data_IF_440621063710
#
_entry.id   IF_440621063710
#
_cell.length_a   1.000
_cell.length_b   1.000
_cell.length_c   1.000
_cell.angle_alpha   90.00
_cell.angle_beta   90.00
_cell.angle_gamma   90.00
#
_symmetry.space_group_name_H-M   'P 1'
#
loop_
_entity.id
_entity.type
_entity.pdbx_description
1 polymer ?
#
# COMPACT_ATOMS: atom_id res chain seq x y z
N UNK A 1 28.97 -11.06 -6.40
CA UNK A 1 28.47 -9.80 -5.68
C UNK A 1 27.39 -9.88 -6.09
N UNK A 2 26.11 -10.59 -6.42
CA UNK A 2 24.36 -10.69 -5.71
C UNK A 2 24.60 -10.85 -4.61
N UNK A 3 25.45 -11.72 -3.89
CA UNK A 3 25.15 -11.97 -2.69
C UNK A 3 25.49 -11.25 -1.29
N UNK A 4 26.70 -10.47 -1.87
CA UNK A 4 27.55 -9.17 -1.05
C UNK A 4 26.42 -8.16 -0.96
N UNK A 5 25.76 -7.83 -1.94
CA UNK A 5 24.68 -6.30 -1.60
C UNK A 5 23.27 -7.10 -1.12
N UNK A 6 23.26 -7.91 -1.63
CA UNK A 6 22.02 -8.87 -0.64
C UNK A 6 22.49 -8.78 1.16
N UNK A 7 23.66 -8.98 1.29
CA UNK A 7 23.51 -9.35 3.13
C UNK A 7 23.43 -7.76 3.37
N UNK A 8 24.30 -7.00 2.92
CA UNK A 8 24.64 -5.43 2.61
C UNK A 8 22.75 -4.65 3.07
N UNK A 9 21.97 -5.08 2.07
CA UNK A 9 20.95 -4.36 2.52
C UNK A 9 19.96 -4.99 3.85
N UNK A 10 20.69 -6.47 3.68
CA UNK A 10 19.58 -7.02 5.26
C UNK A 10 20.39 -6.37 6.22
N UNK A 11 21.44 -6.19 6.35
CA UNK A 11 22.10 -5.24 7.86
C UNK A 11 21.85 -4.38 7.98
N UNK A 12 21.98 -3.26 6.59
CA UNK A 12 21.10 -2.07 6.89
C UNK A 12 19.78 -1.75 7.63
N UNK A 13 18.89 -2.98 6.73
CA UNK A 13 17.53 -2.93 7.14
C UNK A 13 17.63 -3.38 8.38
N UNK A 14 18.35 -4.49 9.09
CA UNK A 14 18.32 -4.58 10.99
C UNK A 14 18.40 -3.21 11.50
N UNK A 15 19.53 -2.53 11.14
CA UNK A 15 20.02 -1.06 11.56
C UNK A 15 18.87 -0.45 11.43
N UNK A 16 18.36 -0.18 10.55
CA UNK A 16 17.14 1.09 10.69
C UNK A 16 16.13 0.45 11.81
N UNK A 17 15.83 -0.70 11.74
CA UNK A 17 14.54 -0.87 12.14
C UNK A 17 14.72 -0.97 14.11
N UNK A 18 16.25 -1.15 14.48
CA UNK A 18 16.64 -0.95 15.86
C UNK A 18 16.92 0.64 16.09
N UNK A 19 17.21 1.28 15.00
CA UNK A 19 17.45 2.78 15.16
C UNK A 19 15.95 3.20 15.28
N UNK A 20 14.87 2.82 14.61
CA UNK A 20 13.75 2.84 14.77
C UNK A 20 12.91 2.97 16.20
N UNK A 21 13.22 1.49 16.47
CA UNK A 21 12.70 0.92 17.49
C UNK A 21 13.16 2.01 18.89
N UNK A 22 14.97 2.23 18.83
CA UNK A 22 15.54 3.22 19.82
C UNK A 22 14.61 4.80 19.86
N UNK A 23 14.45 5.05 18.33
CA UNK A 23 13.73 6.76 18.28
C UNK A 23 12.60 6.35 19.06
N UNK A 24 11.57 5.64 19.21
CA UNK A 24 10.10 5.37 19.39
C UNK A 24 9.83 4.87 21.10
N UNK A 25 11.39 3.74 21.25
CA UNK A 25 11.04 4.07 22.70
C UNK A 25 11.94 4.91 24.03
N UNK A 26 12.86 5.80 22.99
CA UNK A 26 13.93 6.51 24.05
C UNK A 26 13.00 7.52 24.66
N UNK A 27 13.20 8.36 25.89
CA UNK A 27 12.87 9.09 26.56
C UNK A 27 12.73 10.46 25.74
N UNK A 28 13.44 10.48 25.45
CA UNK A 28 13.73 12.34 24.88
C UNK A 28 12.61 12.20 23.50
N UNK A 29 12.59 11.19 22.58
CA UNK A 29 11.27 11.39 21.61
C UNK A 29 10.06 10.77 21.80
N UNK A 30 10.09 9.72 23.69
CA UNK A 30 9.16 8.92 24.00
C UNK A 30 7.50 9.46 23.42
N UNK A 31 7.39 9.00 22.58
CA UNK A 31 5.82 8.78 21.73
C UNK A 31 4.87 8.27 22.66
N UNK A 32 3.93 9.21 23.30
CA UNK A 32 2.80 8.38 24.03
C UNK A 32 2.28 7.53 23.58
N UNK A 33 1.19 6.86 24.53
CA UNK A 33 1.29 5.42 24.00
C UNK A 33 -0.41 6.11 23.13
N UNK A 34 -0.53 5.56 22.19
CA UNK A 34 -1.86 5.54 21.52
C UNK A 34 -2.26 5.81 19.92
N UNK A 35 -2.94 6.13 19.40
CA UNK A 35 -3.02 6.05 17.88
C UNK A 35 -2.34 7.54 16.94
N UNK A 36 -1.60 6.85 15.94
CA UNK A 36 -0.94 7.98 15.05
C UNK A 36 -1.15 7.84 13.57
N UNK A 37 -2.07 8.97 12.98
CA UNK A 37 -2.20 9.19 11.82
C UNK A 37 -1.72 9.73 11.03
N UNK A 38 -1.66 9.52 9.52
CA UNK A 38 -0.90 10.66 8.72
C UNK A 38 -2.43 12.02 8.62
N UNK A 39 -1.73 13.15 8.27
CA UNK A 39 -2.01 14.39 8.05
C UNK A 39 -2.34 14.19 6.97
N UNK A 40 -3.24 13.93 6.77
CA UNK A 40 -4.05 14.53 5.48
C UNK A 40 -4.36 16.22 4.93
N UNK A 41 -4.67 16.60 3.35
CA UNK A 41 -4.55 18.23 3.27
C UNK A 41 -5.64 18.89 4.31
N UNK A 42 -5.26 20.03 4.73
CA UNK A 42 -7.22 20.35 5.61
C UNK A 42 -8.01 21.16 4.49
N UNK A 43 -7.10 21.15 3.41
CA UNK A 43 -8.49 21.61 2.41
C UNK A 43 -9.26 20.54 2.09
N UNK A 44 -9.58 19.55 2.60
CA UNK A 44 -10.84 18.43 2.89
C UNK A 44 -11.65 18.55 3.62
N UNK A 45 -11.68 19.35 4.68
CA UNK A 45 -12.79 19.84 5.26
C UNK A 45 -12.64 19.05 7.05
N UNK A 46 -11.63 18.53 6.87
CA UNK A 46 -11.96 17.92 8.66
C UNK A 46 -9.85 17.17 8.35
N UNK A 47 -9.70 16.95 9.95
CA UNK A 47 -8.54 16.69 10.38
C UNK A 47 -8.41 14.62 10.23
N UNK A 48 -7.91 14.55 9.25
CA UNK A 48 -7.57 12.84 9.04
C UNK A 48 -8.37 11.77 8.28
N UNK A 49 -8.51 12.34 6.90
CA UNK A 49 -9.22 11.18 6.37
C UNK A 49 -8.43 10.73 4.91
N UNK A 50 -7.80 9.74 4.86
CA UNK A 50 -7.40 9.48 3.25
C UNK A 50 -8.59 8.58 2.89
N UNK A 51 -9.06 8.91 1.89
CA UNK A 51 -10.23 8.53 0.75
C UNK A 51 -9.89 6.92 0.79
N UNK A 52 -10.92 5.69 1.18
CA UNK A 52 -10.41 4.63 0.58
C UNK A 52 -11.00 3.78 -0.86
N UNK A 53 -10.27 3.93 -1.81
CA UNK A 53 -10.62 3.09 -2.89
C UNK A 53 -9.83 1.81 -3.27
N UNK A 54 -11.22 0.55 -3.81
CA UNK A 54 -10.97 -0.39 -4.12
C UNK A 54 -10.09 -0.56 -5.63
N UNK A 55 -9.77 -1.86 -5.62
CA UNK A 55 -9.15 -2.25 -6.79
C UNK A 55 -10.33 -2.65 -7.84
N UNK A 56 -11.57 -3.25 -7.13
CA UNK A 56 -12.48 -3.18 -7.58
C UNK A 56 -13.59 -2.32 -8.04
N UNK A 57 -14.40 -2.31 -8.68
CA UNK A 57 -15.14 -1.19 -8.76
C UNK A 57 -16.71 -1.29 -7.70
N UNK A 58 -17.01 -2.30 -7.83
CA UNK A 58 -18.26 -2.71 -7.14
C UNK A 58 -17.22 -2.83 -5.62
N UNK A 59 -17.07 -2.23 -4.90
CA UNK A 59 -16.00 -2.39 -3.63
C UNK A 59 -16.93 -3.29 -2.76
N UNK A 60 -17.98 -3.41 -2.60
CA UNK A 60 -18.81 -4.42 -1.74
C UNK A 60 -19.44 -5.79 -1.88
N UNK A 61 -18.24 -6.00 -3.24
CA UNK A 61 -18.75 -7.52 -3.98
C UNK A 61 -17.14 -7.50 -4.13
N UNK A 62 -16.14 -6.93 -3.64
CA UNK A 62 -14.76 -7.45 -3.23
C UNK A 62 -14.30 -9.23 -3.11
N UNK A 63 -14.88 -9.26 -1.71
CA UNK A 63 -14.98 -11.10 -1.22
C UNK A 63 -15.58 -11.45 -2.27
N UNK A 64 -16.36 -11.19 -3.41
CA UNK A 64 -17.10 -12.40 -4.41
C UNK A 64 -16.05 -12.39 -5.33
N UNK A 65 -15.49 -11.84 -6.00
CA UNK A 65 -14.15 -11.22 -6.53
C UNK A 65 -12.88 -12.09 -6.45
N UNK A 66 -12.78 -11.88 -5.21
CA UNK A 66 -11.38 -12.74 -4.44
C UNK A 66 -11.78 -14.08 -4.50
N UNK A 67 -12.64 -14.73 -4.15
CA UNK A 67 -12.79 -16.45 -4.30
C UNK A 67 -12.76 -16.55 -5.73
N UNK A 68 -13.84 -16.07 -6.34
CA UNK A 68 -13.77 -16.51 -8.14
C UNK A 68 -13.94 -15.64 -9.02
N UNK A 69 -13.22 -15.11 -9.73
CA UNK A 69 -12.72 -14.20 -10.13
C UNK A 69 -13.61 -14.00 -11.79
N UNK A 70 -13.84 -14.99 -12.12
CA UNK A 70 -15.11 -15.26 -13.03
C UNK A 70 -15.92 -14.09 -12.70
N UNK A 71 -16.49 -13.99 -11.59
CA UNK A 71 -17.50 -12.71 -11.39
C UNK A 71 -17.42 -12.11 -11.25
N UNK A 72 -16.39 -11.25 -11.56
CA UNK A 72 -15.70 -9.81 -12.51
C UNK A 72 -16.47 -9.15 -13.45
N UNK A 73 -16.88 -9.90 -14.58
CA UNK A 73 -17.53 -9.72 -15.62
C UNK A 73 -19.06 -9.33 -15.28
N UNK A 74 -19.73 -10.17 -13.78
CA UNK A 74 -20.67 -9.38 -13.36
C UNK A 74 -20.87 -8.14 -12.23
N UNK A 75 -19.94 -7.27 -12.46
CA UNK A 75 -19.58 -5.99 -11.44
C UNK A 75 -19.85 -4.96 -12.12
N UNK A 76 -21.21 -4.80 -11.68
CA UNK A 76 -21.85 -3.54 -12.09
C UNK A 76 -21.37 -2.39 -12.23
N UNK A 77 -20.19 -1.65 -11.85
CA UNK A 77 -19.90 -0.47 -11.98
C UNK A 77 -18.67 -0.58 -12.90
N UNK A 78 -18.13 -1.71 -13.47
CA UNK A 78 -16.74 -1.91 -14.07
C UNK A 78 -16.45 -0.77 -14.58
N UNK A 79 -17.45 0.53 -15.39
CA UNK A 79 -17.19 1.23 -16.28
C UNK A 79 -17.05 2.22 -15.79
N UNK A 80 -17.25 2.67 -13.90
CA UNK A 80 -16.38 3.61 -13.09
C UNK A 80 -14.86 3.64 -12.79
N UNK A 81 -14.59 2.25 -13.59
CA UNK A 81 -13.07 2.00 -12.97
C UNK A 81 -12.21 2.70 -13.87
N UNK A 82 -12.81 3.35 -15.41
CA UNK A 82 -12.24 3.43 -17.09
C UNK A 82 -11.83 2.34 -17.87
N UNK A 83 -12.24 1.34 -17.56
CA UNK A 83 -12.35 -0.02 -18.62
C UNK A 83 -13.45 0.66 -19.89
N UNK A 84 -12.84 0.41 -21.27
CA UNK A 84 -13.40 0.44 -22.21
C UNK A 84 -14.71 -0.75 -22.36
N UNK A 85 -13.87 -2.00 -22.01
CA UNK A 85 -14.80 -3.01 -22.40
C UNK A 85 -14.63 -3.89 -21.20
N UNK A 86 -15.79 -4.61 -20.47
CA UNK A 86 -15.20 -5.70 -19.67
C UNK A 86 -14.25 -6.52 -19.46
N UNK A 87 -13.99 -6.73 -20.68
CA UNK A 87 -12.59 -7.48 -20.84
C UNK A 87 -11.43 -6.96 -20.03
N UNK A 88 -11.40 -5.18 -20.99
CA UNK A 88 -10.02 -4.75 -19.88
C UNK A 88 -10.09 -4.71 -18.65
N UNK A 89 -11.63 -4.31 -18.02
CA UNK A 89 -12.00 -4.26 -16.76
C UNK A 89 -11.72 -5.29 -16.12
N UNK A 90 -11.73 -6.83 -16.23
CA UNK A 90 -11.46 -8.23 -15.53
C UNK A 90 -9.75 -8.19 -16.27
N UNK A 91 -9.26 -7.77 -17.06
CA UNK A 91 -7.67 -8.09 -17.13
C UNK A 91 -7.50 -7.52 -16.16
N UNK A 92 -7.69 -5.61 -15.62
CA UNK A 92 -6.84 -4.65 -15.11
C UNK A 92 -7.69 -4.92 -13.54
N UNK A 93 -8.84 -4.98 -13.05
CA UNK A 93 -9.12 -5.11 -11.50
C UNK A 93 -8.31 -6.05 -10.40
N UNK A 94 -7.92 -6.93 -10.77
CA UNK A 94 -6.87 -7.23 -9.99
C UNK A 94 -5.59 -7.12 -9.60
N UNK A 95 -4.99 -6.72 -10.39
CA UNK A 95 -3.84 -6.42 -10.51
C UNK A 95 -3.16 -4.70 -10.21
N UNK A 96 -4.46 -4.16 -9.68
CA UNK A 96 -4.39 -2.50 -9.34
C UNK A 96 -4.03 -2.18 -8.25
N UNK A 97 -3.99 -3.24 -7.11
CA UNK A 97 -3.51 -2.74 -5.78
C UNK A 97 -2.75 -1.54 -5.53
N UNK A 98 -1.55 -1.61 -6.11
CA UNK A 98 -0.76 -0.92 -6.15
C UNK A 98 -1.54 0.82 -6.44
N UNK A 99 -2.05 0.53 -7.38
CA UNK A 99 -2.76 1.80 -8.31
C UNK A 99 -3.87 2.64 -7.33
N UNK A 100 -4.79 1.75 -6.57
CA UNK A 100 -5.52 1.94 -5.79
C UNK A 100 -4.86 2.46 -4.45
N UNK A 101 -3.57 2.17 -3.73
CA UNK A 101 -3.01 2.89 -3.16
C UNK A 101 -2.62 4.32 -3.35
N UNK A 102 -1.53 4.59 -4.90
CA UNK A 102 -1.75 5.25 -5.14
C UNK A 102 -3.35 6.42 -5.49
N UNK A 103 -3.90 6.16 -6.14
CA UNK A 103 -5.03 7.23 -6.14
C UNK A 103 -5.24 7.88 -4.72
N UNK A 104 -5.61 6.53 -3.67
CA UNK A 104 -5.92 7.12 -1.79
C UNK A 104 -4.90 8.34 -2.10
N UNK A 105 -3.57 8.18 -2.05
CA UNK A 105 -2.86 9.61 -1.95
C UNK A 105 -3.06 10.41 -2.41
N UNK A 106 -3.16 10.43 -4.20
CA UNK A 106 -3.40 11.37 -4.99
C UNK A 106 -4.85 12.09 -4.40
N UNK A 107 -5.88 11.52 -3.97
CA UNK A 107 -7.38 12.44 -3.46
C UNK A 107 -6.82 12.84 -2.34
N UNK A 108 -6.55 12.42 -1.01
CA UNK A 108 -6.09 12.45 -0.16
C UNK A 108 -5.08 14.08 0.21
N UNK A 109 -5.01 14.44 -1.15
CA UNK A 109 -3.79 16.05 -1.46
C UNK A 109 -5.16 16.33 -2.40
N UNK A 110 -6.23 16.20 -2.75
CA UNK A 110 -6.74 16.66 -3.66
C UNK A 110 -6.45 17.33 -5.11
N UNK A 111 -5.77 16.31 -5.33
CA UNK A 111 -4.84 16.45 -6.63
C UNK A 111 -5.68 15.33 -7.82
N UNK A 112 -5.86 16.12 -9.25
CA UNK A 112 -6.90 15.28 -10.37
C UNK A 112 -6.66 13.98 -10.16
N UNK A 113 -7.29 12.82 -10.06
CA UNK A 113 -7.12 11.67 -9.66
C UNK A 113 -7.39 10.98 -11.27
N UNK A 114 -7.06 10.24 -12.49
CA UNK A 114 -7.43 8.97 -13.41
C UNK A 114 -8.51 8.23 -12.65
N UNK A 115 -9.25 7.81 -13.19
CA UNK A 115 -10.02 6.40 -12.98
C UNK A 115 -8.70 5.27 -13.02
N UNK A 116 -8.97 4.53 -11.96
CA UNK A 116 -8.48 3.58 -11.99
C UNK A 116 -7.44 2.45 -12.55
N UNK A 117 -8.14 2.27 -13.85
CA UNK A 117 -8.12 1.72 -15.35
C UNK A 117 -6.97 2.43 -16.10
N UNK A 118 -7.17 3.69 -16.36
CA UNK A 118 -6.46 4.67 -16.68
C UNK A 118 -5.21 4.90 -16.26
N UNK A 119 -5.06 5.06 -14.78
CA UNK A 119 -4.23 4.98 -13.92
C UNK A 119 -3.50 3.88 -14.19
N UNK A 120 -3.93 2.92 -14.26
CA UNK A 120 -3.07 1.65 -14.37
C UNK A 120 -2.23 1.52 -15.54
N UNK A 121 -2.78 2.01 -17.26
CA UNK A 121 -2.32 2.22 -18.49
C UNK A 121 -1.35 3.26 -18.38
N UNK A 122 -1.78 4.12 -17.54
CA UNK A 122 -0.33 5.18 -17.59
C UNK A 122 0.94 4.50 -16.64
N UNK A 123 0.40 4.06 -15.80
CA UNK A 123 2.03 3.32 -15.14
C UNK A 123 2.15 2.60 -15.42
N UNK A 124 1.28 1.28 -16.49
CA UNK A 124 1.87 0.57 -17.64
C UNK A 124 3.15 1.25 -18.77
N UNK A 125 2.45 2.11 -19.26
CA UNK A 125 3.27 3.22 -20.05
C UNK A 125 4.78 3.59 -19.80
N UNK A 126 4.31 3.95 -18.22
CA UNK A 126 5.76 4.00 -17.39
C UNK A 126 6.59 3.18 -17.18
N UNK A 127 6.27 1.98 -17.31
CA UNK A 127 7.42 0.48 -17.06
C UNK A 127 6.97 0.22 -15.54
N UNK A 128 6.06 0.40 -15.28
CA UNK A 128 5.45 0.30 -13.65
C UNK A 128 5.08 -1.37 -13.65
N UNK A 129 4.20 -2.03 -14.80
CA UNK A 129 3.71 -3.21 -15.02
C UNK A 129 4.53 -3.68 -15.85
N UNK A 130 4.90 -5.68 -16.22
CA UNK A 130 5.14 -6.06 -17.32
C UNK A 130 4.34 -7.44 -17.59
N UNK A 131 3.92 -7.38 -18.63
CA UNK A 131 3.68 -8.84 -19.13
C UNK A 131 4.67 -10.03 -18.57
N UNK A 132 3.57 -11.04 -18.01
CA UNK A 132 4.59 -12.16 -17.43
C UNK A 132 5.30 -13.01 -18.76
N UNK A 133 6.33 -12.94 -18.44
CA UNK A 133 7.02 -14.06 -19.88
C UNK A 133 6.38 -15.00 -20.12
N UNK A 134 6.03 -15.84 -19.04
CA UNK A 134 5.38 -17.28 -18.89
C UNK A 134 4.21 -17.11 -19.59
N UNK A 135 3.20 -16.28 -19.44
CA UNK A 135 1.99 -15.61 -19.19
C UNK A 135 1.23 -14.35 -19.55
N UNK A 136 1.28 -13.66 -20.86
CA UNK A 136 1.25 -12.38 -21.39
C UNK A 136 -0.58 -12.15 -20.68
N UNK A 137 -1.08 -12.99 -20.87
CA UNK A 137 -2.16 -12.16 -20.18
C UNK A 137 -2.02 -12.20 -18.47
N UNK A 138 -1.13 -12.00 -17.92
CA UNK A 138 -0.61 -12.02 -16.82
C UNK A 138 0.38 -10.68 -16.32
N UNK A 139 0.22 -10.06 -15.43
CA UNK A 139 1.43 -8.50 -15.19
C UNK A 139 2.25 -9.49 -13.63
N UNK A 140 3.54 -9.13 -14.56
CA UNK A 140 4.13 -9.92 -12.97
C UNK A 140 3.93 -8.88 -11.56
N UNK A 141 2.91 -8.31 -11.55
CA UNK A 141 2.99 -7.27 -10.01
C UNK A 141 3.60 -5.61 -10.65
N UNK A 142 3.24 -4.55 -10.00
CA UNK A 142 3.54 -3.00 -9.74
C UNK A 142 5.12 -3.21 -9.06
N UNK A 143 5.85 -2.78 -10.55
CA UNK A 143 7.33 -2.51 -9.89
C UNK A 143 8.02 -1.30 -9.40
N UNK A 144 8.29 -1.73 -8.24
CA UNK A 144 8.44 -0.44 -6.96
C UNK A 144 9.35 0.77 -7.69
N UNK A 145 10.42 0.23 -8.01
CA UNK A 145 11.42 1.32 -8.99
C UNK A 145 10.51 1.98 -10.07
N UNK A 146 10.39 1.33 -10.96
CA UNK A 146 9.22 2.54 -11.72
C UNK A 146 8.43 2.92 -11.24
N UNK A 147 7.75 2.56 -10.70
CA UNK A 147 6.38 3.04 -9.44
C UNK A 147 6.97 4.49 -8.85
N UNK A 148 8.03 4.46 -8.33
CA UNK A 148 8.55 5.44 -7.72
C UNK A 148 9.24 6.52 -8.58
N UNK A 149 9.73 6.20 -9.80
CA UNK A 149 9.53 7.16 -11.11
C UNK A 149 8.26 8.00 -11.84
N UNK A 150 7.23 7.37 -12.25
CA UNK A 150 6.46 7.44 -12.12
C UNK A 150 5.55 8.65 -11.31
N UNK A 151 5.65 8.55 -10.29
CA UNK A 151 5.29 9.20 -9.31
C UNK A 151 5.66 10.72 -9.35
N UNK A 152 6.81 10.68 -9.80
CA UNK A 152 7.19 12.05 -9.93
C UNK A 152 6.99 12.88 -10.76
N UNK A 153 5.85 12.45 -11.87
CA UNK A 153 5.02 12.88 -12.92
C UNK A 153 4.02 13.61 -12.11
N UNK A 154 3.66 13.00 -10.54
CA UNK A 154 2.43 13.45 -9.60
C UNK A 154 3.05 14.76 -8.95
N UNK A 155 4.63 15.16 -8.98
CA UNK A 155 5.19 16.50 -7.81
C UNK A 155 5.49 15.64 -6.72
N UNK A 156 4.96 14.04 -6.22
CA UNK A 156 6.51 13.18 -5.61
C UNK A 156 7.92 12.86 -5.68
N UNK A 157 8.74 13.23 -4.45
CA UNK A 157 9.12 12.65 -4.04
C UNK A 157 9.52 11.14 -3.45
N UNK A 158 10.55 10.64 -3.18
CA UNK A 158 10.58 8.82 -2.63
C UNK A 158 11.87 8.33 -2.67
N UNK A 159 11.31 7.18 -1.27
CA UNK A 159 12.54 6.29 -1.60
C UNK A 159 12.07 4.99 -1.38
N UNK A 160 12.53 3.84 -1.52
CA UNK A 160 12.61 2.13 -1.31
C UNK A 160 13.29 1.67 -0.79
N UNK A 161 12.45 1.33 0.52
CA UNK A 161 13.08 0.65 1.92
C UNK A 161 12.93 -0.81 1.70
N UNK A 162 14.07 -1.54 2.31
CA UNK A 162 13.98 -3.02 1.78
C UNK A 162 14.78 -3.62 2.98
N UNK A 163 13.81 -5.16 3.08
CA UNK A 163 14.52 -5.73 4.53
C UNK A 163 14.22 -5.39 5.83
N UNK A 164 12.91 -4.22 6.07
CA UNK A 164 12.84 -3.52 7.46
C UNK A 164 11.99 -4.12 8.07
N UNK A 165 11.73 -3.72 9.33
CA UNK A 165 10.70 -4.18 10.01
C UNK A 165 9.60 -3.00 10.42
N UNK A 166 8.41 -3.19 11.10
CA UNK A 166 7.48 -2.70 11.37
C UNK A 166 7.72 -1.21 12.02
N UNK A 167 8.59 -0.91 12.71
CA UNK A 167 9.29 0.52 13.73
C UNK A 167 9.78 1.25 12.73
N UNK A 168 10.04 0.96 11.47
CA UNK A 168 10.68 1.27 9.98
C UNK A 168 9.46 1.99 9.71
N UNK A 169 8.12 1.53 9.45
CA UNK A 169 6.88 1.78 8.64
C UNK A 169 6.40 2.98 9.65
N UNK A 170 5.83 2.66 10.91
CA UNK A 170 5.43 3.55 12.05
C UNK A 170 6.47 5.04 12.00
N UNK A 171 7.76 4.64 12.14
CA UNK A 171 8.81 6.02 11.76
C UNK A 171 8.42 6.88 10.38
N UNK A 172 8.03 6.40 9.42
CA UNK A 172 7.86 7.18 8.14
C UNK A 172 6.27 7.54 8.28
N UNK A 173 5.08 7.13 8.93
CA UNK A 173 4.21 7.85 9.47
C UNK A 173 4.37 8.98 9.70
N UNK A 174 5.34 8.84 11.35
CA UNK A 174 5.47 9.79 12.14
C UNK A 174 6.35 10.75 11.07
N UNK A 175 7.10 10.97 10.48
CA UNK A 175 7.47 11.81 9.51
C UNK A 175 6.02 12.21 8.37
N UNK A 176 5.15 12.11 8.55
CA UNK A 176 3.69 12.60 7.53
C UNK A 176 4.09 12.00 6.10
N UNK A 177 4.95 11.00 5.81
CA UNK A 177 4.98 10.00 4.63
C UNK A 177 3.57 9.09 4.32
N UNK A 178 4.06 9.13 2.80
CA UNK A 178 2.49 8.14 2.32
C UNK A 178 3.75 6.65 2.80
N UNK A 179 3.24 5.53 3.03
CA UNK A 179 3.55 4.55 2.86
C UNK A 179 2.79 3.33 2.15
N UNK A 180 3.38 2.83 0.98
CA UNK A 180 2.91 1.66 0.61
C UNK A 180 3.68 0.62 0.86
N UNK A 181 2.69 -0.52 1.16
CA UNK A 181 3.48 -1.77 2.08
C UNK A 181 3.42 -2.42 1.37
N UNK A 182 4.84 -3.41 1.24
CA UNK A 182 4.39 -4.94 -0.09
C UNK A 182 4.10 -5.83 1.00
N UNK A 183 3.02 -6.48 1.01
CA UNK A 183 2.31 -7.75 1.44
C UNK A 183 2.22 -8.86 1.26
N UNK A 184 1.43 -10.02 1.69
CA UNK A 184 0.66 -10.83 0.96
C UNK A 184 -0.55 -10.24 1.49
N UNK A 185 -1.31 -11.03 0.15
CA UNK A 185 -2.92 -10.86 0.06
C UNK A 185 -3.82 -11.73 1.17
N UNK A 186 -3.10 -12.84 2.01
CA UNK A 186 -3.88 -13.56 3.15
C UNK A 186 -4.14 -11.78 4.40
N UNK A 187 -3.48 -11.11 4.39
CA UNK A 187 -3.47 -9.82 5.43
C UNK A 187 -5.07 -9.28 5.36
N UNK A 188 -6.00 -9.82 4.62
CA UNK A 188 -7.81 -9.99 4.75
C UNK A 188 -8.17 -10.60 5.67
N UNK A 189 -7.50 -11.53 6.30
CA UNK A 189 -7.87 -12.65 7.56
C UNK A 189 -6.81 -12.61 8.71
N UNK A 190 -7.27 -12.36 10.08
CA UNK A 190 -6.96 -12.44 10.98
C UNK A 190 -6.19 -13.93 11.38
N UNK A 191 -4.82 -13.52 11.65
CA UNK A 191 -4.06 -14.74 12.62
C UNK A 191 -3.73 -15.42 11.11
N UNK A 192 -3.28 -15.02 9.60
CA UNK A 192 -2.62 -15.58 8.42
C UNK A 192 -1.84 -16.13 8.50
N UNK A 193 -1.11 -16.60 8.32
CA UNK A 193 0.20 -17.03 7.97
C UNK A 193 0.59 -17.69 6.34
N UNK A 194 1.01 -16.90 5.96
CA UNK A 194 1.19 -17.45 4.20
C UNK A 194 2.64 -18.26 4.46
N UNK A 195 2.50 -18.74 2.91
CA UNK A 195 3.83 -19.43 2.59
C UNK A 195 4.67 -18.46 1.90
N UNK A 196 4.55 -17.00 1.45
CA UNK A 196 5.00 -16.22 0.76
C UNK A 196 4.20 -14.59 1.77
N UNK A 197 5.85 -13.95 1.43
CA UNK A 197 4.96 -12.40 2.14
C UNK A 197 4.96 -11.62 0.77
N UNK A 198 4.35 -11.98 -0.27
CA UNK A 198 4.62 -11.07 -1.18
C UNK A 198 2.97 -11.23 -2.24
N UNK A 199 2.81 -10.25 -3.17
CA UNK A 199 1.63 -10.25 -3.91
C UNK A 199 0.38 -9.73 -4.18
N UNK A 200 0.52 -8.61 -2.66
CA UNK A 200 -0.44 -7.45 -2.69
C UNK A 200 0.44 -6.26 -2.33
N UNK A 201 -0.73 -4.75 -2.54
CA UNK A 201 -0.41 -3.81 -1.71
C UNK A 201 -1.29 -3.04 -1.20
N UNK A 202 -0.97 -2.62 0.29
CA UNK A 202 -2.04 -2.07 0.87
C UNK A 202 -1.05 -0.70 1.27
N UNK A 203 -1.96 0.58 1.78
CA UNK A 203 -1.20 1.73 2.06
C UNK A 203 -1.93 1.79 3.69
N UNK A 204 -0.65 2.21 4.43
CA UNK A 204 -0.58 2.13 5.41
C UNK A 204 -1.12 3.22 6.11
N UNK A 205 -1.94 3.93 6.95
CA UNK A 205 -1.99 5.34 7.08
C UNK A 205 -1.92 5.86 8.53
N UNK A 206 -1.67 4.42 9.53
CA UNK A 206 -2.04 5.16 11.00
C UNK A 206 -1.31 3.46 11.13
N UNK A 207 -0.77 3.91 12.93
CA UNK A 207 -0.43 3.16 13.55
C UNK A 207 -1.06 3.13 15.18
N UNK A 208 -0.19 1.93 16.03
CA UNK A 208 -1.03 1.68 17.33
C UNK A 208 0.93 1.46 18.08
N UNK A 209 0.86 2.61 19.23
CA UNK A 209 1.74 2.18 20.16
C UNK A 209 1.06 1.76 21.17
N UNK A 210 1.81 0.98 22.11
CA UNK A 210 1.84 0.89 23.23
C UNK A 210 2.62 0.54 24.27
N UNK A 211 3.15 0.55 25.17
CA UNK A 211 4.40 0.47 26.44
C UNK A 211 5.89 0.83 25.19
N UNK A 212 5.60 1.57 24.54
CA UNK A 212 7.09 2.21 23.96
C UNK A 212 7.10 0.56 22.77
N UNK A 213 6.11 0.29 21.86
CA UNK A 213 6.13 -0.82 21.08
C UNK A 213 4.89 -0.97 20.42
N UNK A 214 4.95 -0.89 18.95
CA UNK A 214 4.22 -0.87 17.99
C UNK A 214 3.29 -2.14 17.74
N UNK A 215 2.02 -2.17 18.23
CA UNK A 215 1.30 -3.06 18.92
C UNK A 215 0.52 -2.94 17.30
N UNK A 216 0.14 -2.88 16.47
CA UNK A 216 -0.13 -2.61 15.24
C UNK A 216 -0.54 -1.40 14.02
N UNK A 217 -1.40 -1.85 13.05
CA UNK A 217 -1.27 -0.75 12.25
C UNK A 217 -2.70 -0.56 11.34
N UNK A 218 -3.06 1.03 10.55
CA UNK A 218 -4.14 0.72 10.25
C UNK A 218 -3.78 1.21 8.61
N UNK A 219 -4.36 0.03 8.01
CA UNK A 219 -4.14 0.03 6.42
C UNK A 219 -5.97 0.25 5.90
N UNK A 220 -5.86 0.68 4.49
CA UNK A 220 -6.54 1.11 3.46
C UNK A 220 -6.13 -0.39 2.60
N UNK A 221 -6.69 -1.63 2.34
CA UNK A 221 -6.30 -2.84 1.65
C UNK A 221 -7.21 -2.50 0.74
N UNK A 222 -6.83 -2.59 -0.94
CA UNK A 222 -7.94 -2.18 -2.01
C UNK A 222 -8.39 -3.43 -2.53
N UNK A 223 -7.97 -4.10 -1.59
CA UNK A 223 -9.21 -6.15 -2.08
C UNK A 223 -9.45 -6.45 -0.87
N UNK A 224 -9.32 -5.76 0.12
CA UNK A 224 -9.96 -6.29 1.39
C UNK A 224 -11.88 -6.42 1.39
N UNK A 225 -12.37 -6.89 2.19
CA UNK A 225 -13.44 -7.69 2.36
C UNK A 225 -14.40 -6.35 3.14
N UNK A 226 -15.10 -6.07 2.40
CA UNK A 226 -16.57 -4.77 2.81
C UNK A 226 -16.96 -4.80 4.01
N UNK A 227 -16.69 -4.23 4.96
CA UNK A 227 -17.03 -4.03 6.20
C UNK A 227 -16.24 -5.14 7.05
N UNK A 228 -15.33 -5.72 6.78
CA UNK A 228 -14.06 -6.35 6.96
C UNK A 228 -12.92 -6.27 7.16
N UNK A 229 -12.18 -5.57 6.02
CA UNK A 229 -10.95 -5.63 5.85
C UNK A 229 -10.36 -4.59 4.99
N UNK A 230 -11.63 -4.04 4.68
CA UNK A 230 -10.78 -3.05 3.51
C UNK A 230 -10.61 -1.52 4.14
N UNK A 231 -11.46 -1.07 4.76
CA UNK A 231 -11.45 0.73 4.65
C UNK A 231 -10.65 0.68 6.28
N UNK A 232 -9.67 1.52 6.71
CA UNK A 232 -9.28 1.84 7.96
C UNK A 232 -9.20 0.60 8.51
N UNK A 233 -8.72 -0.55 8.07
CA UNK A 233 -8.68 -1.57 8.89
C UNK A 233 -7.41 -1.75 9.87
N UNK A 234 -8.08 -2.14 11.17
CA UNK A 234 -6.66 -2.26 12.18
C UNK A 234 -6.06 -4.03 11.57
N UNK A 235 -5.01 -3.85 11.35
CA UNK A 235 -4.02 -5.18 11.83
C UNK A 235 -3.05 -5.28 12.86
N UNK A 236 -3.20 -6.04 13.65
CA UNK A 236 -2.24 -6.57 14.48
C UNK A 236 -1.08 -6.45 13.91
N UNK A 237 0.25 -6.00 15.07
CA UNK A 237 1.70 -5.94 14.54
C UNK A 237 2.06 -7.52 14.65
N UNK A 238 1.64 -8.84 15.01
CA UNK A 238 1.57 -9.95 14.54
C UNK A 238 1.47 -10.53 13.10
N UNK A 239 0.09 -10.06 12.85
CA UNK A 239 -0.23 -10.32 11.58
C UNK A 239 -0.40 -9.38 10.77
N UNK A 240 0.53 -8.22 10.95
CA UNK A 240 1.07 -7.40 10.04
C UNK A 240 2.60 -7.93 9.21
N UNK A 241 3.02 -8.59 10.89
CA UNK A 241 4.73 -9.21 10.09
C UNK A 241 4.76 -10.74 9.68
N UNK A 242 3.79 -11.37 9.59
CA UNK A 242 3.51 -12.65 9.22
C UNK A 242 3.04 -12.44 7.74
N UNK A 243 2.58 -11.71 7.27
CA UNK A 243 1.94 -10.62 5.85
C UNK A 243 3.56 -9.60 5.50
N UNK A 244 3.84 -9.31 5.73
CA UNK A 244 4.71 -7.95 5.67
C UNK A 244 5.87 -8.79 4.25
N UNK A 245 5.97 -8.15 3.35
CA UNK A 245 7.42 -8.57 2.60
C UNK A 245 8.91 -8.01 2.90
N UNK A 246 8.69 -6.55 4.17
CA UNK A 246 10.06 -6.42 4.51
C UNK A 246 10.20 -5.02 3.64
N UNK A 247 9.43 -4.74 3.03
CA UNK A 247 9.69 -4.16 1.31
C UNK A 247 8.35 -3.06 1.85
N UNK A 248 8.52 -1.22 1.60
CA UNK A 248 7.86 -0.33 0.92
C UNK A 248 8.35 0.20 0.27
N UNK A 249 7.12 1.66 -0.35
CA UNK A 249 7.30 2.54 -1.68
C UNK A 249 7.01 3.46 -0.40
N UNK A 250 8.01 4.50 -0.20
CA UNK A 250 7.47 5.66 0.64
C UNK A 250 7.38 7.45 -0.21
N UNK A 251 6.58 7.46 -0.28
CA UNK A 251 6.19 8.67 -1.04
C UNK A 251 6.12 10.05 -0.20
N UNK A 252 6.71 11.04 -0.51
CA UNK A 252 6.14 12.63 0.73
C UNK A 252 6.38 13.51 -0.42
N UNK A 253 5.47 14.25 -0.69
CA UNK A 253 5.20 15.19 -1.42
C UNK A 253 6.13 16.43 -1.36
N UNK A 254 6.60 17.09 -2.48
CA UNK A 254 7.37 18.13 -3.00
C UNK A 254 6.86 19.27 -2.59
N UNK A 255 5.74 19.36 -2.74
CA UNK A 255 4.72 20.39 -2.30
C UNK A 255 4.88 20.72 -1.05
N UNK A 256 5.77 21.05 -0.34
CA UNK A 256 5.99 22.01 0.68
C UNK A 256 5.14 23.31 0.22
N UNK A 257 3.18 23.17 0.80
CA UNK A 257 2.55 24.44 0.67
C UNK A 257 3.36 24.92 1.72
#
# INVERSE_FOLDING_TARGET
MKSFFHIFYQLRGVFLENSAKNKISSASWRIKDGEYRLLASPSLGGPHKIPYVSQYASAELAERFVKNDEFLREDPKWRESGAETIDEYVFWAPKLCGMACFSMILQSLGCPTPKLVELGKQAMAAGCYLPDPKNPKRLIGLLHKPCLKFARQFGFEGKLLWFIGPSVVAREILKNNFVIASVNHDIRYAGAKPENKQGHLVLVHGFKIDGGKVTGFYIHNPSGFFGISQENHFVSAEDFVSCFSGRIIVLFSSWCG
#
